data_IF_958032535260
#
_entry.id   IF_958032535260
#
_cell.length_a   1.000
_cell.length_b   1.000
_cell.length_c   1.000
_cell.angle_alpha   90.00
_cell.angle_beta   90.00
_cell.angle_gamma   90.00
#
_symmetry.space_group_name_H-M   'P 1'
#
loop_
_entity.id
_entity.type
_entity.pdbx_description
1 polymer ?
#
# COMPACT_ATOMS: atom_id res chain seq x y z
N UNK A 1 20.90 7.64 21.79
CA UNK A 1 22.18 6.75 22.15
C UNK A 1 22.91 7.67 20.65
N UNK A 2 23.67 8.25 21.06
CA UNK A 2 24.82 9.21 20.58
C UNK A 2 25.30 8.48 19.28
N UNK A 3 24.40 8.74 17.57
CA UNK A 3 24.82 8.39 16.44
C UNK A 3 26.37 8.70 16.07
N UNK A 4 26.89 9.69 16.56
CA UNK A 4 28.34 10.23 16.31
C UNK A 4 29.32 9.08 16.81
N UNK A 5 28.80 8.59 18.11
CA UNK A 5 29.72 7.68 18.81
C UNK A 5 29.95 5.97 17.81
N UNK A 6 28.49 5.71 17.68
CA UNK A 6 28.53 4.70 16.36
C UNK A 6 28.88 4.60 15.25
N UNK A 7 28.83 6.18 14.42
CA UNK A 7 29.30 5.82 12.82
C UNK A 7 30.38 6.44 13.51
N UNK A 8 31.40 6.72 14.10
CA UNK A 8 32.83 6.99 14.15
C UNK A 8 33.45 5.31 14.47
N UNK A 9 32.63 4.77 15.42
CA UNK A 9 33.03 3.23 15.64
C UNK A 9 32.90 2.33 14.62
N UNK A 10 31.79 2.52 13.88
CA UNK A 10 32.06 1.39 12.14
C UNK A 10 32.56 2.66 11.12
N UNK A 11 33.29 3.53 11.04
CA UNK A 11 34.09 4.46 9.98
C UNK A 11 33.02 4.67 9.03
N UNK A 12 31.79 5.09 9.19
CA UNK A 12 30.74 5.48 8.79
C UNK A 12 31.17 7.15 7.46
N UNK A 13 30.98 6.88 6.19
CA UNK A 13 30.63 8.01 5.36
C UNK A 13 29.28 8.36 5.71
N UNK A 14 27.92 7.91 6.02
CA UNK A 14 26.94 8.70 5.73
C UNK A 14 26.16 7.26 6.67
N UNK A 15 25.05 8.75 7.05
CA UNK A 15 23.75 7.84 7.83
C UNK A 15 22.95 8.12 7.25
N UNK A 16 21.43 6.88 6.78
CA UNK A 16 20.50 7.04 6.36
C UNK A 16 19.70 6.30 7.28
N UNK A 17 18.45 7.61 7.01
CA UNK A 17 17.58 7.43 8.11
C UNK A 17 16.07 7.52 7.79
N UNK A 18 15.61 6.49 7.56
CA UNK A 18 13.93 6.90 7.53
C UNK A 18 12.98 6.96 8.88
N UNK A 19 12.35 7.96 8.77
CA UNK A 19 11.23 8.37 10.23
C UNK A 19 10.69 9.38 9.61
N UNK A 20 9.40 9.54 10.66
CA UNK A 20 8.82 10.59 10.55
C UNK A 20 8.62 12.15 9.32
N UNK A 21 9.69 12.12 10.05
CA UNK A 21 10.53 13.86 9.50
C UNK A 21 10.31 14.47 10.20
N UNK A 22 10.02 14.90 11.45
CA UNK A 22 9.68 15.66 11.92
C UNK A 22 11.57 15.77 12.87
N UNK A 23 11.52 17.37 13.11
CA UNK A 23 13.20 17.86 13.49
C UNK A 23 12.94 17.34 15.07
N UNK A 24 14.12 16.09 14.95
CA UNK A 24 14.64 15.68 16.01
C UNK A 24 16.04 15.73 16.13
N UNK A 25 16.81 15.26 17.60
CA UNK A 25 17.91 15.62 17.68
C UNK A 25 18.90 13.52 17.11
N UNK A 26 18.30 13.28 16.43
CA UNK A 26 18.41 11.67 15.63
C UNK A 26 19.29 12.35 14.32
N UNK A 27 20.12 12.96 14.11
CA UNK A 27 21.37 13.35 13.13
C UNK A 27 22.38 13.51 13.79
N UNK A 28 23.57 13.02 12.94
CA UNK A 28 24.74 13.46 13.43
C UNK A 28 25.61 14.36 12.74
N UNK A 29 26.24 15.11 14.39
CA UNK A 29 27.39 16.24 14.17
C UNK A 29 28.52 16.07 13.50
N UNK A 30 28.85 14.81 13.12
CA UNK A 30 30.04 14.65 12.45
C UNK A 30 30.19 13.54 11.42
N UNK A 31 28.98 12.85 10.88
CA UNK A 31 28.52 12.04 9.87
C UNK A 31 27.49 12.71 8.78
N UNK A 32 27.62 12.98 7.71
CA UNK A 32 26.54 13.13 6.86
C UNK A 32 25.54 12.65 6.74
N UNK A 33 24.34 13.03 7.19
CA UNK A 33 22.97 12.78 7.55
C UNK A 33 21.99 12.49 6.55
N UNK A 34 21.19 11.44 5.97
CA UNK A 34 20.03 11.59 4.88
C UNK A 34 19.33 11.27 5.54
N UNK A 35 18.04 11.99 5.82
CA UNK A 35 17.04 12.08 6.43
C UNK A 35 15.89 11.70 5.22
N UNK A 36 15.05 10.58 5.51
CA UNK A 36 14.07 10.02 3.98
C UNK A 36 12.76 10.11 5.21
N UNK A 37 12.25 11.44 4.98
CA UNK A 37 10.64 11.67 5.35
C UNK A 37 10.02 10.75 5.09
N UNK A 38 9.21 9.45 5.48
CA UNK A 38 8.03 8.96 5.35
C UNK A 38 6.48 9.73 5.73
N UNK A 39 6.26 10.44 6.13
CA UNK A 39 5.11 11.61 6.24
C UNK A 39 4.94 13.05 5.94
N UNK A 40 3.69 13.59 5.46
CA UNK A 40 3.88 14.62 5.61
C UNK A 40 4.46 15.94 6.49
N UNK A 41 5.57 16.66 6.12
CA UNK A 41 6.06 17.54 7.03
C UNK A 41 6.28 18.97 6.22
N UNK A 42 6.28 20.03 7.03
CA UNK A 42 6.55 21.27 6.24
C UNK A 42 7.94 21.25 6.49
N UNK A 43 8.52 22.62 5.39
CA UNK A 43 9.72 23.01 5.05
C UNK A 43 10.38 23.18 6.63
N UNK A 44 9.70 23.45 7.88
CA UNK A 44 10.88 23.85 8.92
C UNK A 44 10.63 23.01 10.01
N UNK A 45 10.41 21.54 9.41
CA UNK A 45 11.23 20.25 10.27
C UNK A 45 12.22 19.27 9.06
N UNK A 46 12.71 20.40 8.30
CA UNK A 46 13.95 20.36 7.18
C UNK A 46 14.93 20.16 8.27
N UNK A 47 15.98 19.12 8.50
CA UNK A 47 17.14 19.11 9.34
C UNK A 47 18.26 17.68 8.41
N UNK A 48 19.05 17.65 8.85
CA UNK A 48 20.34 16.48 8.62
C UNK A 48 20.69 17.36 7.42
N UNK A 49 21.71 16.70 7.00
CA UNK A 49 22.69 16.88 5.54
C UNK A 49 22.12 17.20 4.11
N UNK A 50 20.90 16.19 4.33
CA UNK A 50 20.13 15.94 3.20
C UNK A 50 18.84 15.46 3.95
N UNK A 51 17.76 16.19 3.14
CA UNK A 51 16.34 15.38 3.29
C UNK A 51 15.70 15.44 1.97
N UNK A 52 14.77 14.31 2.44
CA UNK A 52 13.75 13.85 1.19
C UNK A 52 12.75 13.30 1.23
N UNK A 53 11.76 13.27 0.38
CA UNK A 53 10.07 12.98 0.59
C UNK A 53 9.98 11.62 0.38
N UNK A 54 9.44 10.84 0.78
CA UNK A 54 9.44 9.07 0.40
C UNK A 54 8.68 9.37 -1.18
N UNK A 55 7.46 10.22 -1.47
CA UNK A 55 7.23 10.22 -2.57
C UNK A 55 7.10 11.64 -3.08
N UNK A 56 6.68 12.15 -4.79
CA UNK A 56 6.75 13.34 -5.13
C UNK A 56 5.50 13.78 -4.94
N UNK A 57 4.44 12.86 -4.64
CA UNK A 57 3.21 14.13 -3.91
C UNK A 57 3.34 14.57 -2.70
N UNK A 58 4.09 14.00 -1.64
CA UNK A 58 4.71 14.49 -0.74
C UNK A 58 5.51 16.26 -0.94
N UNK A 59 6.49 15.90 -1.74
CA UNK A 59 7.22 17.13 -2.24
C UNK A 59 6.44 18.02 -2.73
N UNK A 60 5.53 17.51 -3.83
CA UNK A 60 4.35 19.05 -4.28
C UNK A 60 3.55 19.59 -3.36
N UNK A 61 3.26 18.45 -2.63
CA UNK A 61 1.88 18.99 -1.77
C UNK A 61 2.37 19.69 -0.50
N UNK A 62 3.78 19.27 0.04
CA UNK A 62 3.58 19.84 1.37
C UNK A 62 5.18 20.97 1.83
N UNK A 63 5.80 20.69 0.20
CA UNK A 63 6.98 21.59 0.27
C UNK A 63 6.86 22.26 -0.97
N UNK A 64 6.29 22.04 -1.87
CA UNK A 64 6.35 22.76 -3.26
C UNK A 64 7.09 22.47 -4.15
N UNK A 65 7.63 21.42 -4.03
CA UNK A 65 9.08 20.47 -4.89
C UNK A 65 10.53 21.22 -4.39
N UNK A 66 9.99 22.03 -3.01
CA UNK A 66 11.14 22.51 -2.63
C UNK A 66 12.27 21.31 -2.44
N UNK A 67 11.50 19.98 -1.61
CA UNK A 67 12.53 19.05 -1.48
C UNK A 67 12.59 18.15 -2.50
N UNK A 68 13.59 17.10 -2.67
CA UNK A 68 13.76 15.97 -3.66
C UNK A 68 12.87 14.95 -2.75
N UNK A 69 12.43 14.18 -3.97
CA UNK A 69 11.62 13.08 -3.67
C UNK A 69 12.53 11.55 -3.55
N UNK A 70 12.46 10.89 -2.58
CA UNK A 70 13.06 9.09 -3.32
C UNK A 70 12.31 8.42 -2.99
N UNK A 71 11.51 7.53 -4.27
CA UNK A 71 10.55 6.53 -3.86
C UNK A 71 11.17 5.39 -3.65
N UNK A 72 10.39 4.69 -2.89
CA UNK A 72 10.87 3.08 -2.44
C UNK A 72 10.73 1.90 -4.47
N UNK A 73 12.06 1.57 -4.21
CA UNK A 73 12.02 0.37 -5.13
C UNK A 73 10.95 -0.61 -4.75
N UNK A 74 9.90 -1.21 -5.58
CA UNK A 74 9.28 -2.19 -5.11
C UNK A 74 9.74 -3.09 -6.04
N UNK A 75 10.02 -4.50 -5.69
CA UNK A 75 10.19 -5.52 -6.91
C UNK A 75 9.85 -6.92 -6.22
N UNK A 76 8.74 -7.22 -6.50
CA UNK A 76 8.29 -8.53 -6.20
C UNK A 76 8.98 -9.47 -7.22
N UNK A 77 9.49 -10.33 -7.09
CA UNK A 77 9.12 -11.64 -8.00
C UNK A 77 8.17 -12.35 -7.86
N UNK A 78 7.79 -12.13 -9.85
CA UNK A 78 6.63 -13.44 -9.92
C UNK A 78 6.65 -14.72 -9.40
N UNK A 79 5.49 -15.22 -8.93
CA UNK A 79 5.14 -16.72 -8.36
C UNK A 79 4.45 -16.92 -8.92
N UNK A 80 4.35 -18.26 -9.90
CA UNK A 80 3.12 -19.26 -9.89
C UNK A 80 2.20 -20.04 -8.91
N UNK A 81 2.26 -19.67 -7.57
CA UNK A 81 2.05 -20.44 -6.03
C UNK A 81 1.25 -19.15 -5.71
N UNK A 82 0.09 -19.82 -5.47
CA UNK A 82 -0.96 -19.04 -4.78
C UNK A 82 -1.70 -19.58 -3.25
N UNK A 83 -2.33 -18.56 -2.68
CA UNK A 83 -3.19 -19.29 -1.50
C UNK A 83 -4.70 -19.88 -1.88
N UNK A 84 -5.06 -20.17 -3.46
CA UNK A 84 -6.99 -20.78 -3.69
C UNK A 84 -6.92 -21.81 -2.84
N UNK A 85 -6.46 -22.74 -2.87
CA UNK A 85 -6.38 -24.29 -3.09
C UNK A 85 -6.37 -24.17 -1.43
N UNK A 86 -5.87 -24.09 -0.41
CA UNK A 86 -5.19 -23.85 0.63
C UNK A 86 -6.82 -22.96 1.56
N UNK A 87 -6.76 -22.35 1.00
CA UNK A 87 -8.07 -21.27 1.58
C UNK A 87 -9.80 -21.63 0.31
N UNK A 88 -9.67 -23.07 -0.54
CA UNK A 88 -10.51 -23.72 -0.74
C UNK A 88 -11.79 -22.50 -1.98
N UNK A 89 -10.93 -21.80 -2.67
CA UNK A 89 -11.52 -20.54 -3.93
C UNK A 89 -11.42 -21.50 -5.22
N UNK A 90 -12.39 -21.78 -5.46
CA UNK A 90 -12.41 -22.18 -6.66
C UNK A 90 -11.48 -21.34 -7.92
N UNK A 91 -11.30 -21.90 -8.96
CA UNK A 91 -10.12 -21.23 -10.16
C UNK A 91 -11.08 -20.06 -10.86
N UNK A 92 -12.98 -20.53 -10.82
CA UNK A 92 -13.57 -19.48 -11.59
C UNK A 92 -14.03 -18.42 -10.69
N UNK A 93 -13.85 -18.26 -9.26
CA UNK A 93 -14.24 -17.31 -8.13
C UNK A 93 -13.38 -16.18 -8.72
N UNK A 94 -13.50 -14.97 -8.72
CA UNK A 94 -13.27 -13.70 -8.41
C UNK A 94 -13.09 -13.19 -7.10
N UNK A 95 -11.18 -12.96 -6.86
CA UNK A 95 -10.77 -12.65 -5.84
C UNK A 95 -10.57 -11.09 -5.71
N UNK A 96 -10.85 -9.83 -4.97
CA UNK A 96 -10.31 -9.19 -4.14
C UNK A 96 -9.28 -9.08 -3.46
N UNK A 97 -8.61 -8.28 -3.24
CA UNK A 97 -7.73 -8.12 -2.07
C UNK A 97 -6.87 -6.36 -1.40
N UNK A 98 -7.01 -7.41 -0.10
CA UNK A 98 -6.01 -5.85 0.56
C UNK A 98 -5.01 -6.19 1.61
N UNK A 99 -4.49 -5.48 1.67
CA UNK A 99 -3.16 -6.05 2.72
C UNK A 99 -2.31 -4.65 3.31
N UNK A 100 -2.37 -4.24 4.52
CA UNK A 100 -2.29 -3.22 5.24
C UNK A 100 -1.72 -3.35 7.04
N UNK A 101 -1.84 -2.05 7.36
CA UNK A 101 -2.06 -2.36 8.82
C UNK A 101 -3.43 -2.42 9.31
N UNK A 102 -3.60 -2.96 10.51
CA UNK A 102 -4.55 -3.53 10.85
C UNK A 102 -6.27 -2.87 10.76
N UNK A 103 -5.77 -1.24 11.06
CA UNK A 103 -6.77 -0.46 10.43
C UNK A 103 -6.71 0.35 9.62
N UNK A 104 -6.33 0.01 8.67
CA UNK A 104 -5.95 0.43 7.44
C UNK A 104 -7.29 0.38 5.97
N UNK A 105 -8.25 0.07 6.38
CA UNK A 105 -9.05 -0.36 5.85
C UNK A 105 -10.90 0.04 6.60
N UNK A 106 -11.16 1.32 6.46
CA UNK A 106 -11.31 2.00 7.48
C UNK A 106 -13.19 2.64 7.01
N UNK A 107 -13.35 2.82 5.55
CA UNK A 107 -14.21 3.34 5.13
C UNK A 107 -15.38 2.78 5.00
N UNK A 108 -16.45 3.25 5.76
CA UNK A 108 -17.63 2.32 6.22
C UNK A 108 -18.31 1.73 5.12
N UNK A 109 -18.80 2.78 4.23
CA UNK A 109 -19.33 2.05 3.01
C UNK A 109 -18.83 1.03 2.01
N UNK A 110 -17.58 0.96 1.92
CA UNK A 110 -17.04 0.44 1.22
C UNK A 110 -17.34 -1.28 2.39
N UNK A 111 -16.61 -1.16 3.13
CA UNK A 111 -17.06 -2.30 4.14
C UNK A 111 -18.13 -2.90 3.79
N UNK A 112 -19.35 -2.54 3.70
CA UNK A 112 -20.84 -2.61 3.98
C UNK A 112 -21.14 -3.28 2.54
N UNK A 113 -20.96 -2.37 1.10
CA UNK A 113 -20.73 -2.97 -0.50
C UNK A 113 -20.53 -4.21 -0.40
N UNK A 114 -18.81 -4.33 0.14
CA UNK A 114 -17.80 -5.66 0.08
C UNK A 114 -19.14 -6.87 0.68
N UNK A 115 -19.67 -6.83 1.83
CA UNK A 115 -20.64 -7.63 2.43
C UNK A 115 -21.52 -8.23 1.60
N UNK A 116 -22.60 -7.05 0.54
CA UNK A 116 -23.79 -6.90 0.03
C UNK A 116 -23.27 -7.79 -1.31
N UNK A 117 -22.05 -7.43 -1.85
CA UNK A 117 -21.70 -8.44 -2.76
C UNK A 117 -21.37 -9.56 -2.62
N UNK A 118 -20.91 -9.94 -1.51
CA UNK A 118 -20.51 -11.34 -0.77
C UNK A 118 -21.55 -12.26 -0.67
N UNK A 119 -22.91 -11.06 0.33
CA UNK A 119 -24.15 -11.80 0.16
C UNK A 119 -24.51 -12.54 -1.35
N UNK A 120 -24.94 -11.79 -2.28
CA UNK A 120 -25.01 -11.69 -3.76
C UNK A 120 -24.60 -12.39 -5.17
N UNK A 121 -23.41 -12.09 -4.80
CA UNK A 121 -22.43 -13.06 -5.77
C UNK A 121 -21.32 -13.95 -5.43
N UNK A 122 -21.77 -15.20 -5.62
CA UNK A 122 -21.57 -16.47 -4.91
C UNK A 122 -19.82 -17.04 -6.03
N UNK A 123 -19.63 -16.24 -6.87
CA UNK A 123 -18.65 -15.81 -7.77
C UNK A 123 -17.22 -14.75 -7.39
N UNK A 124 -17.49 -14.30 -6.04
CA UNK A 124 -16.80 -13.30 -5.59
C UNK A 124 -16.20 -13.76 -4.04
N UNK A 125 -15.12 -13.48 -3.49
CA UNK A 125 -14.69 -13.37 -2.39
C UNK A 125 -13.40 -12.39 -2.27
N UNK A 126 -13.50 -11.93 -1.36
CA UNK A 126 -12.52 -10.92 -0.81
C UNK A 126 -11.51 -11.46 0.49
N UNK A 127 -10.45 -10.98 0.20
CA UNK A 127 -9.13 -11.52 0.85
C UNK A 127 -8.74 -10.25 1.61
N UNK A 128 -8.13 -10.51 2.63
CA UNK A 128 -7.36 -9.84 3.35
C UNK A 128 -6.49 -10.28 4.74
N UNK A 129 -5.43 -9.35 4.25
CA UNK A 129 -4.20 -10.14 4.99
C UNK A 129 -3.60 -8.73 5.69
N UNK A 130 -3.83 -8.92 7.35
CA UNK A 130 -3.67 -7.86 8.42
C UNK A 130 -4.46 -7.16 8.43
N UNK A 131 -5.92 -7.12 8.06
CA UNK A 131 -6.68 -6.04 8.64
C UNK A 131 -7.54 -6.60 9.46
N UNK A 132 -8.36 -5.76 10.22
CA UNK A 132 -8.64 -6.07 11.65
C UNK A 132 -10.53 -6.25 10.27
N UNK A 133 -10.84 -7.69 11.63
CA UNK A 133 -12.59 -8.31 10.84
C UNK A 133 -13.28 -7.67 11.13
N UNK A 134 -14.01 -6.93 10.35
CA UNK A 134 -15.39 -5.58 10.33
C UNK A 134 -16.33 -6.59 10.19
N UNK A 135 -16.37 -7.84 9.77
CA UNK A 135 -17.57 -9.08 9.73
C UNK A 135 -17.70 -10.36 9.41
N UNK A 136 -18.57 -11.09 9.39
CA UNK A 136 -18.25 -12.59 9.50
C UNK A 136 -18.91 -12.82 8.36
N UNK A 137 -18.45 -13.83 7.34
CA UNK A 137 -19.10 -13.99 5.84
C UNK A 137 -18.38 -14.84 5.54
N UNK A 138 -18.39 -16.38 4.72
CA UNK A 138 -17.54 -16.84 4.41
C UNK A 138 -16.90 -16.76 3.11
N UNK A 139 -17.44 -15.50 2.39
CA UNK A 139 -16.73 -14.97 0.97
C UNK A 139 -15.14 -13.92 1.55
N UNK A 140 -15.37 -13.37 2.75
CA UNK A 140 -14.47 -12.64 3.03
C UNK A 140 -13.74 -13.47 4.61
N UNK A 141 -12.65 -13.43 3.43
CA UNK A 141 -11.86 -14.37 4.40
C UNK A 141 -10.24 -12.88 5.15
N UNK A 142 -10.11 -13.19 6.32
CA UNK A 142 -8.93 -12.51 7.49
C UNK A 142 -7.94 -13.51 7.51
N UNK A 143 -6.75 -12.90 6.69
CA UNK A 143 -5.53 -14.13 7.33
C UNK A 143 -5.17 -12.90 8.27
N UNK A 144 -4.17 -13.39 8.82
CA UNK A 144 -3.22 -13.37 9.99
C UNK A 144 -1.97 -12.17 9.23
N UNK A 145 -2.09 -10.76 9.90
CA UNK A 145 -0.46 -10.47 9.40
C UNK A 145 0.89 -11.11 9.18
N UNK A 146 1.92 -11.16 8.51
CA UNK A 146 2.92 -11.90 8.03
C UNK A 146 4.51 -11.04 8.19
N UNK A 147 5.65 -11.37 8.63
CA UNK A 147 6.93 -11.07 7.74
C UNK A 147 7.36 -11.68 6.40
N UNK A 148 6.68 -12.91 6.46
CA UNK A 148 7.21 -13.77 5.20
C UNK A 148 6.51 -13.20 4.03
N UNK A 149 7.74 -13.13 3.42
CA UNK A 149 7.34 -12.58 1.70
C UNK A 149 7.42 -13.24 1.04
N UNK A 150 7.04 -14.71 0.91
CA UNK A 150 6.92 -15.42 0.32
C UNK A 150 4.93 -15.54 0.29
N UNK A 151 4.90 -15.59 1.58
CA UNK A 151 3.45 -15.81 2.00
C UNK A 151 2.48 -14.53 1.17
N UNK A 152 3.41 -13.34 1.60
CA UNK A 152 2.49 -12.11 1.16
C UNK A 152 2.37 -12.16 -0.60
N UNK A 153 3.29 -12.53 -1.21
CA UNK A 153 3.50 -13.44 -2.58
C UNK A 153 2.78 -13.87 -2.68
N UNK A 154 2.51 -14.99 -2.35
CA UNK A 154 1.06 -15.79 -2.89
C UNK A 154 -0.12 -15.52 -2.57
N UNK A 155 -0.09 -14.35 -1.19
CA UNK A 155 -1.24 -13.63 -1.17
C UNK A 155 -1.93 -12.99 -2.26
N UNK A 156 -1.03 -12.09 -3.00
CA UNK A 156 -1.11 -10.65 -3.79
C UNK A 156 -1.50 -11.94 -5.11
N UNK A 157 -0.71 -12.84 -5.45
CA UNK A 157 -0.85 -13.81 -6.32
C UNK A 157 -2.42 -14.14 -6.52
N UNK A 158 -2.82 -14.33 -5.24
CA UNK A 158 -4.18 -15.46 -5.76
C UNK A 158 -5.68 -14.27 -5.59
N UNK A 159 -5.28 -12.88 -5.93
CA UNK A 159 -6.04 -11.66 -5.85
C UNK A 159 -6.19 -11.46 -7.38
N UNK A 160 -7.05 -11.22 -7.95
CA UNK A 160 -7.37 -11.06 -9.75
C UNK A 160 -7.57 -9.22 -9.32
N UNK A 161 -7.71 -8.42 -8.26
CA UNK A 161 -7.52 -7.04 -8.06
C UNK A 161 -6.96 -6.55 -6.59
N UNK A 162 -6.80 -5.51 -6.53
CA UNK A 162 -7.00 -4.82 -5.26
C UNK A 162 -8.05 -3.98 -4.93
N UNK A 163 -8.94 -4.09 -3.67
CA UNK A 163 -9.68 -3.49 -3.37
C UNK A 163 -9.36 -2.61 -2.06
N UNK A 164 -8.85 -0.90 -2.26
CA UNK A 164 -8.03 0.12 -1.87
C UNK A 164 -9.29 0.71 -0.75
N UNK A 165 -9.50 0.56 0.55
CA UNK A 165 -10.56 1.33 1.33
C UNK A 165 -9.75 2.11 2.47
N UNK A 166 -8.81 2.40 2.60
CA UNK A 166 -8.82 3.69 3.17
C UNK A 166 -8.23 5.27 3.40
N UNK A 167 -9.12 6.08 4.02
CA UNK A 167 -9.85 7.38 4.57
C UNK A 167 -8.56 8.09 3.97
N UNK A 168 -7.40 7.75 4.91
CA UNK A 168 -6.14 8.97 5.18
C UNK A 168 -5.67 8.75 4.08
N UNK A 169 -5.62 7.49 3.19
CA UNK A 169 -5.01 7.21 1.74
C UNK A 169 -3.13 6.67 1.96
N UNK A 170 -2.45 7.16 1.50
CA UNK A 170 -1.17 6.54 1.45
C UNK A 170 0.13 8.22 1.48
N UNK A 171 1.02 7.74 1.75
CA UNK A 171 2.30 9.11 1.41
C UNK A 171 3.56 8.07 0.56
N UNK A 172 3.43 6.89 0.52
CA UNK A 172 3.55 6.16 -0.56
C UNK A 172 3.00 4.93 -1.03
N UNK A 173 2.02 4.53 -0.28
CA UNK A 173 1.48 3.23 -1.20
C UNK A 173 2.26 1.89 -1.31
N UNK A 174 2.83 1.40 -0.09
CA UNK A 174 3.59 0.45 -0.42
C UNK A 174 2.40 -0.82 -0.91
N UNK A 175 1.66 -1.17 -0.37
CA UNK A 175 0.61 -2.03 -0.85
C UNK A 175 -0.13 -1.94 -2.42
N UNK A 176 -0.33 -1.03 -2.39
CA UNK A 176 -0.65 -0.09 -4.12
C UNK A 176 0.60 -0.65 -5.14
N UNK A 177 1.61 -0.39 -4.68
CA UNK A 177 3.00 -0.59 -5.16
C UNK A 177 3.39 -2.04 -5.97
N UNK A 178 3.31 -3.18 -4.63
CA UNK A 178 3.27 -4.15 -4.59
C UNK A 178 2.55 -4.90 -5.30
N UNK A 179 0.73 -4.36 -5.25
CA UNK A 179 0.01 -5.12 -6.18
C UNK A 179 0.49 -5.15 -7.89
N UNK A 180 0.64 -3.82 -8.21
CA UNK A 180 0.39 -2.94 -9.05
C UNK A 180 1.58 -3.84 -10.11
N UNK A 181 2.85 -3.93 -9.07
CA UNK A 181 4.06 -4.68 -9.41
C UNK A 181 3.90 -6.09 -9.89
N UNK A 182 2.58 -6.93 -9.66
CA UNK A 182 2.13 -8.31 -10.10
C UNK A 182 1.20 -7.81 -11.42
N UNK A 183 1.10 -6.46 -11.65
CA UNK A 183 0.10 -6.76 -12.68
C UNK A 183 -1.73 -6.11 -12.49
N UNK A 184 -1.74 -6.79 -10.67
CA UNK A 184 -2.96 -5.92 -10.35
C UNK A 184 -3.61 -4.80 -10.59
N UNK A 185 -4.95 -5.32 -10.98
CA UNK A 185 -5.73 -3.78 -11.24
C UNK A 185 -6.04 -3.38 -9.31
N UNK A 186 -6.35 -2.07 -9.16
CA UNK A 186 -6.53 -1.34 -7.81
C UNK A 186 -7.85 -0.59 -7.96
N UNK A 187 -8.61 -0.67 -7.32
CA UNK A 187 -9.90 0.14 -7.26
C UNK A 187 -9.98 1.00 -5.69
N UNK A 188 -9.71 2.43 -5.86
CA UNK A 188 -9.29 2.85 -4.72
C UNK A 188 -10.35 4.13 -4.49
N UNK A 189 -10.95 4.44 -3.38
CA UNK A 189 -11.79 5.98 -3.06
C UNK A 189 -10.90 7.30 -3.61
N UNK A 190 -11.64 7.80 -4.37
CA UNK A 190 -11.44 9.07 -4.88
C UNK A 190 -10.93 10.11 -3.85
N UNK A 191 -11.61 10.01 -2.71
CA UNK A 191 -12.21 11.70 -1.51
C UNK A 191 -10.67 10.62 -0.18
N UNK A 192 -9.83 10.40 -0.96
CA UNK A 192 -8.56 9.83 0.43
C UNK A 192 -7.63 11.59 0.35
N UNK A 193 -7.41 11.60 1.58
CA UNK A 193 -6.91 12.46 2.40
C UNK A 193 -4.97 12.52 1.89
N UNK A 194 -4.36 11.53 1.63
CA UNK A 194 -3.06 11.21 0.87
C UNK A 194 -3.54 10.62 -0.45
N UNK A 195 -2.10 11.21 -1.69
CA UNK A 195 -2.53 10.43 -2.73
C UNK A 195 -1.68 9.97 -3.47
N UNK A 196 -0.30 9.97 -2.99
CA UNK A 196 0.85 9.33 -3.22
C UNK A 196 0.75 8.10 -4.12
N UNK A 197 0.16 7.18 -3.84
CA UNK A 197 -0.40 5.71 -4.49
C UNK A 197 -1.14 5.98 -5.86
N UNK A 198 -2.10 6.84 -5.66
CA UNK A 198 -2.18 7.38 -7.14
C UNK A 198 -1.55 8.22 -8.33
N UNK A 199 0.03 8.85 -7.01
CA UNK A 199 0.63 9.54 -8.57
C UNK A 199 1.75 8.87 -8.90
N UNK A 200 1.71 7.68 -8.58
CA UNK A 200 3.04 6.71 -8.62
C UNK A 200 2.59 5.23 -9.32
N UNK A 201 1.44 5.49 -9.48
CA UNK A 201 0.66 4.53 -9.69
C UNK A 201 0.60 4.93 -11.56
N UNK A 202 0.38 4.15 -12.66
CA UNK A 202 0.13 3.72 -13.86
C UNK A 202 -1.59 4.39 -13.89
N UNK A 203 -2.29 4.97 -14.92
CA UNK A 203 -3.51 5.01 -14.50
C UNK A 203 -4.15 3.93 -15.41
N UNK A 204 -3.53 3.12 -15.81
CA UNK A 204 -3.79 1.72 -16.83
C UNK A 204 -4.54 1.02 -15.76
N UNK A 205 -3.69 0.82 -14.77
CA UNK A 205 -3.60 0.11 -13.56
C UNK A 205 -4.57 0.50 -12.47
N UNK A 206 -5.10 1.72 -12.25
CA UNK A 206 -5.94 2.71 -11.40
C UNK A 206 -7.20 2.82 -11.69
N UNK A 207 -8.66 2.54 -10.87
CA UNK A 207 -9.72 2.93 -10.95
C UNK A 207 -10.21 3.45 -9.84
N UNK A 208 -11.13 4.67 -9.96
CA UNK A 208 -11.25 5.26 -8.39
C UNK A 208 -13.40 5.25 -8.60
N UNK A 209 -13.19 4.68 -7.18
CA UNK A 209 -14.85 4.96 -6.81
C UNK A 209 -15.46 5.93 -6.08
N UNK A 210 -15.95 6.67 -6.25
CA UNK A 210 -16.68 8.16 -5.74
C UNK A 210 -17.98 8.25 -4.47
N UNK A 211 -18.00 6.64 -4.81
CA UNK A 211 -19.46 6.21 -3.68
C UNK A 211 -19.62 4.76 -4.12
N UNK A 212 -20.59 4.75 -2.68
CA UNK A 212 -21.28 2.96 -3.04
C UNK A 212 -21.38 2.61 -3.99
N UNK A 213 -22.93 3.28 -4.78
CA UNK A 213 -23.74 3.36 -6.47
C UNK A 213 -22.16 2.98 -7.74
N UNK A 214 -21.19 3.55 -7.23
CA UNK A 214 -20.23 3.25 -8.19
C UNK A 214 -19.16 2.50 -8.09
N UNK A 215 -18.58 1.81 -6.54
CA UNK A 215 -18.42 0.63 -6.41
C UNK A 215 -19.11 -0.26 -6.70
N UNK A 216 -20.14 -0.80 -5.81
CA UNK A 216 -20.98 -1.82 -6.65
C UNK A 216 -21.04 -1.73 -8.30
N UNK A 217 -21.65 -0.76 -8.69
CA UNK A 217 -20.93 -1.22 -10.63
C UNK A 217 -19.50 -1.65 -10.93
N UNK A 218 -18.60 -0.88 -10.38
CA UNK A 218 -17.18 -1.42 -10.81
C UNK A 218 -16.74 -2.90 -10.56
N UNK A 219 -16.83 -3.08 -9.26
CA UNK A 219 -17.19 -4.53 -8.47
C UNK A 219 -18.37 -5.54 -9.46
N UNK A 220 -19.26 -4.97 -9.67
CA UNK A 220 -20.41 -6.05 -10.38
C UNK A 220 -19.95 -6.30 -12.27
N UNK A 221 -19.46 -5.23 -12.60
CA UNK A 221 -18.50 -5.45 -13.64
C UNK A 221 -17.36 -5.63 -14.30
N UNK A 222 -16.63 -6.42 -13.15
CA UNK A 222 -15.28 -6.79 -12.90
C UNK A 222 -15.12 -8.40 -13.55
N UNK A 223 -14.41 -8.34 -14.63
CA UNK A 223 -14.37 -9.43 -15.35
C UNK A 223 -12.80 -9.85 -14.94
N UNK A 224 -12.25 -11.10 -14.59
CA UNK A 224 -10.93 -11.57 -14.74
C UNK A 224 -10.63 -11.23 -16.03
N UNK A 225 -9.31 -10.27 -16.25
CA UNK A 225 -8.46 -10.76 -17.55
C UNK A 225 -8.07 -11.91 -17.68
N UNK A 226 -7.94 -12.35 -18.71
CA UNK A 226 -7.53 -13.91 -19.28
C UNK A 226 -5.65 -13.31 -19.10
N UNK A 227 -5.06 -14.29 -18.22
CA UNK A 227 -3.56 -14.46 -17.64
C UNK A 227 -2.85 -14.32 -19.16
N UNK A 228 -2.69 -12.94 -19.52
CA UNK A 228 -1.58 -13.25 -20.99
C UNK A 228 -0.34 -13.77 -20.12
N UNK A 229 -0.45 -15.40 -20.63
CA UNK A 229 1.09 -15.95 -20.32
C UNK A 229 1.70 -15.05 -21.10
N UNK A 230 2.83 -14.63 -20.11
CA UNK A 230 4.57 -14.24 -20.44
C UNK A 230 5.46 -15.10 -20.25
#
# INVERSE_FOLDING_TARGET
KDMDHFGQKLNLDYIYVQKGGERDHNVSNRIKTLIHSLYPQNLKEIHGHKYVCVSEWLSKKFTNNKMPFLPYIVKLNKTKTNLKKNLQIKKNQIVFGCHGGENSFDIEFVRQTLLEIAKKRKDVVFLFLNIKKFCKHPRIIFLKGTFNEIYKKKFINSCDAMIYGRSLGESFGLACAEFTSQGKKIFSYKFIKHKSHIYNLSKKNFEEYSSRKNLLNLLNNFKKEKSFNF
#
